data_IF_440747973934
#
_entry.id   IF_440747973934
#
_cell.length_a   1.000
_cell.length_b   1.000
_cell.length_c   1.000
_cell.angle_alpha   90.00
_cell.angle_beta   90.00
_cell.angle_gamma   90.00
#
_symmetry.space_group_name_H-M   'P 1'
#
loop_
_entity.id
_entity.type
_entity.pdbx_description
1 polymer ?
#
# COMPACT_ATOMS: atom_id res chain seq x y z
N UNK A 1 35.58 -0.26 -25.87
CA UNK A 1 34.51 0.67 -25.22
C UNK A 1 35.28 1.15 -24.13
N UNK A 2 35.98 2.10 -23.99
CA UNK A 2 36.34 2.76 -23.12
C UNK A 2 35.90 2.63 -21.41
N UNK A 3 36.67 2.33 -20.60
CA UNK A 3 36.70 2.23 -19.06
C UNK A 3 35.79 3.36 -18.76
N UNK A 4 35.56 4.27 -18.98
CA UNK A 4 34.60 5.57 -18.53
C UNK A 4 32.87 5.34 -19.25
N UNK A 5 32.94 4.72 -20.15
CA UNK A 5 31.64 4.24 -20.58
C UNK A 5 31.26 3.05 -19.42
N UNK A 6 32.34 2.55 -19.25
CA UNK A 6 31.80 1.39 -17.92
C UNK A 6 30.91 1.97 -16.76
N UNK A 7 31.72 3.24 -16.34
CA UNK A 7 32.05 4.21 -14.96
C UNK A 7 30.57 4.79 -15.30
N UNK A 8 30.16 5.15 -16.43
CA UNK A 8 28.83 6.11 -16.67
C UNK A 8 27.63 4.96 -16.34
N UNK A 9 27.94 4.09 -17.41
CA UNK A 9 26.80 2.86 -17.42
C UNK A 9 26.08 2.41 -15.98
N UNK A 10 27.53 2.13 -14.72
CA UNK A 10 27.30 1.80 -13.64
C UNK A 10 26.53 2.96 -12.91
N UNK A 11 26.92 4.40 -13.02
CA UNK A 11 26.23 5.13 -12.15
C UNK A 11 24.82 5.48 -12.64
N UNK A 12 24.21 5.28 -14.04
CA UNK A 12 22.88 5.45 -14.38
C UNK A 12 22.09 4.26 -13.57
N UNK A 13 22.31 3.15 -14.11
CA UNK A 13 22.04 1.81 -13.19
C UNK A 13 21.89 1.78 -11.71
N UNK A 14 22.78 2.06 -10.61
CA UNK A 14 22.72 2.60 -9.52
C UNK A 14 21.91 3.66 -9.21
N UNK A 15 21.58 4.58 -9.99
CA UNK A 15 20.23 5.86 -9.54
C UNK A 15 19.11 5.14 -9.69
N UNK A 16 19.13 4.32 -10.67
CA UNK A 16 17.73 3.58 -10.86
C UNK A 16 17.40 2.48 -10.19
N UNK A 17 18.35 1.71 -9.52
CA UNK A 17 18.39 0.92 -8.36
C UNK A 17 17.96 1.45 -7.37
N UNK A 18 18.73 2.72 -6.71
CA UNK A 18 18.05 3.10 -5.84
C UNK A 18 16.78 4.35 -5.79
N UNK A 19 16.06 4.33 -6.58
CA UNK A 19 15.10 4.96 -6.82
C UNK A 19 13.90 3.90 -6.77
N UNK A 20 14.24 2.91 -7.54
CA UNK A 20 13.31 1.18 -7.26
C UNK A 20 13.62 1.03 -5.69
N UNK A 21 14.21 0.75 -5.31
CA UNK A 21 14.57 0.25 -3.92
C UNK A 21 14.05 1.42 -2.92
N UNK A 22 14.16 2.28 -2.94
CA UNK A 22 13.55 3.64 -2.15
C UNK A 22 11.60 3.12 -2.28
N UNK A 23 11.37 2.90 -3.76
CA UNK A 23 9.84 2.54 -3.38
C UNK A 23 9.72 1.24 -2.91
N UNK A 24 10.75 0.36 -3.08
CA UNK A 24 10.30 -0.92 -2.61
C UNK A 24 10.23 -0.83 -1.44
N UNK A 25 11.03 0.18 -0.56
CA UNK A 25 10.96 -0.32 1.20
C UNK A 25 9.82 0.92 1.50
N UNK A 26 9.40 1.52 1.03
CA UNK A 26 8.20 2.61 1.07
C UNK A 26 6.80 1.11 0.44
N UNK A 27 6.88 0.42 0.71
CA UNK A 27 5.80 -1.09 0.32
C UNK A 27 4.68 0.00 -1.20
N UNK A 28 5.32 0.45 -1.36
CA UNK A 28 3.51 0.78 -2.62
C UNK A 28 4.01 -0.68 -3.62
N UNK A 29 3.21 -1.22 -4.10
CA UNK A 29 3.22 -2.48 -4.98
C UNK A 29 3.49 -2.19 -6.37
N UNK A 30 4.81 -1.35 -6.58
CA UNK A 30 5.01 -1.13 -7.97
C UNK A 30 4.85 -1.85 -8.84
N UNK A 31 5.29 -3.60 -8.61
CA UNK A 31 5.09 -4.47 -9.58
C UNK A 31 3.76 -5.33 -9.33
N UNK A 32 2.75 -5.09 -8.90
CA UNK A 32 1.46 -6.07 -8.53
C UNK A 32 0.27 -4.60 -8.59
N UNK A 33 -0.19 -5.00 -9.41
CA UNK A 33 -1.26 -4.41 -9.73
C UNK A 33 -2.75 -4.53 -8.48
N UNK A 34 -2.67 -4.42 -7.51
CA UNK A 34 -3.47 -4.21 -6.86
C UNK A 34 -4.89 -3.23 -6.75
N UNK A 35 -5.48 -3.40 -6.03
CA UNK A 35 -6.96 -2.23 -6.30
C UNK A 35 -6.93 -1.66 -5.05
N UNK A 36 -6.81 -0.46 -4.80
CA UNK A 36 -6.77 0.46 -3.36
C UNK A 36 -8.18 0.96 -3.49
N UNK A 37 -9.01 0.65 -2.13
CA UNK A 37 -10.00 1.04 -2.06
C UNK A 37 -9.87 2.10 -0.38
N UNK A 38 -10.37 3.27 -0.48
CA UNK A 38 -10.78 4.23 0.69
C UNK A 38 -11.76 3.92 1.72
N UNK A 39 -11.61 3.52 3.23
CA UNK A 39 -12.76 3.19 4.15
C UNK A 39 -12.37 4.49 5.05
N UNK A 40 -13.47 5.26 5.36
CA UNK A 40 -13.60 5.86 6.61
C UNK A 40 -14.03 5.53 8.15
N UNK A 41 -13.19 5.26 8.88
CA UNK A 41 -13.69 4.63 10.40
C UNK A 41 -13.49 5.89 11.18
N UNK A 42 -14.70 5.58 12.49
CA UNK A 42 -14.84 6.82 13.19
C UNK A 42 -13.51 6.62 14.66
N UNK A 43 -12.89 5.83 14.48
CA UNK A 43 -11.64 4.97 15.23
C UNK A 43 -11.21 3.78 14.67
N UNK A 44 -9.73 3.68 14.80
CA UNK A 44 -8.93 2.56 14.50
C UNK A 44 -8.07 2.10 15.78
N UNK A 45 -8.50 0.89 16.29
CA UNK A 45 -7.99 0.44 17.75
C UNK A 45 -6.18 0.25 17.23
N UNK A 46 -5.64 1.13 16.77
CA UNK A 46 -4.09 0.96 17.07
C UNK A 46 -3.82 0.14 15.53
N UNK A 47 -4.96 0.20 14.62
CA UNK A 47 -4.11 -0.31 13.16
C UNK A 47 -2.80 0.34 12.88
N UNK A 48 -2.31 -0.93 12.18
CA UNK A 48 -1.07 0.02 11.66
C UNK A 48 -0.88 -0.55 10.44
N UNK A 49 -0.19 0.00 9.59
CA UNK A 49 -0.15 -0.31 7.94
C UNK A 49 0.65 -1.68 7.46
N UNK A 50 0.46 -2.05 6.95
CA UNK A 50 0.33 -3.81 6.86
C UNK A 50 -0.22 -5.07 7.38
N UNK A 51 -1.23 -4.71 8.35
CA UNK A 51 -2.28 -5.20 8.70
C UNK A 51 -3.20 -6.00 7.62
N UNK A 52 -3.54 -7.30 7.97
CA UNK A 52 -4.13 -8.38 6.80
C UNK A 52 -6.05 -7.67 7.00
N UNK A 53 -6.23 -7.81 5.68
CA UNK A 53 -7.29 -7.81 5.29
C UNK A 53 -8.06 -9.16 4.97
N UNK A 54 -9.24 -9.90 5.69
CA UNK A 54 -9.33 -10.93 5.64
C UNK A 54 -11.13 -10.35 5.09
N UNK A 55 -11.63 -11.59 4.05
CA UNK A 55 -12.94 -11.93 3.64
C UNK A 55 -13.50 -13.77 3.67
N UNK A 56 -14.11 -13.96 4.40
CA UNK A 56 -14.69 -15.15 5.07
C UNK A 56 -13.45 -15.88 5.78
N UNK A 57 -12.54 -14.92 6.30
CA UNK A 57 -11.21 -15.83 7.07
C UNK A 57 -10.21 -16.29 5.66
N UNK A 58 -9.94 -15.62 4.31
CA UNK A 58 -9.10 -15.18 3.66
C UNK A 58 -8.19 -14.36 3.90
N UNK A 59 -7.09 -14.56 3.21
CA UNK A 59 -6.08 -12.61 3.44
C UNK A 59 -6.67 -12.71 1.96
N UNK A 60 -7.24 -11.46 1.66
CA UNK A 60 -7.72 -10.56 0.78
C UNK A 60 -6.68 -9.47 0.06
N UNK A 61 -5.89 -9.19 1.23
CA UNK A 61 -4.83 -8.27 0.78
C UNK A 61 -4.44 -7.33 2.00
N UNK A 62 -3.99 -6.32 2.54
CA UNK A 62 -3.74 -5.35 3.21
C UNK A 62 -3.79 -3.98 3.62
N UNK A 63 -3.58 -3.39 4.79
CA UNK A 63 -3.70 -2.13 5.04
C UNK A 63 -2.40 -1.06 4.53
N UNK A 64 -2.64 -0.49 3.14
CA UNK A 64 -1.63 0.65 3.09
C UNK A 64 -1.65 1.78 3.56
N UNK A 65 -2.39 2.29 4.32
CA UNK A 65 -2.45 3.56 5.24
C UNK A 65 -3.27 4.18 5.86
N UNK A 66 -2.91 4.50 7.24
CA UNK A 66 -3.83 4.69 8.01
C UNK A 66 -3.80 6.41 8.28
N UNK A 67 -4.56 6.84 7.97
CA UNK A 67 -4.08 8.76 8.16
C UNK A 67 -5.29 9.43 9.15
N UNK A 68 -5.16 10.18 9.65
CA UNK A 68 -6.49 10.58 10.36
C UNK A 68 -6.62 12.05 9.44
N UNK A 69 -7.69 11.99 8.91
CA UNK A 69 -8.33 13.17 7.90
C UNK A 69 -8.61 14.64 8.31
N UNK A 70 -8.75 14.86 9.65
CA UNK A 70 -8.86 16.28 10.31
C UNK A 70 -8.93 15.95 11.77
N UNK A 71 -8.66 16.92 12.72
CA UNK A 71 -8.90 17.34 14.05
C UNK A 71 -10.19 17.28 14.10
N UNK A 72 -10.81 17.64 13.45
CA UNK A 72 -12.19 18.55 13.78
C UNK A 72 -13.21 17.15 14.03
N UNK A 73 -13.33 16.23 12.86
CA UNK A 73 -14.20 14.97 12.73
C UNK A 73 -13.35 13.92 13.47
N UNK A 74 -12.41 13.59 13.40
CA UNK A 74 -11.28 12.79 14.22
C UNK A 74 -11.45 11.56 13.06
N UNK A 75 -11.94 11.54 11.95
CA UNK A 75 -12.56 10.34 11.05
C UNK A 75 -11.08 9.82 10.55
N UNK A 76 -10.91 8.66 10.59
CA UNK A 76 -9.48 7.61 10.25
C UNK A 76 -9.82 7.54 9.02
N UNK A 77 -8.98 8.04 7.73
CA UNK A 77 -9.01 7.53 6.64
C UNK A 77 -8.11 6.68 6.37
N UNK A 78 -8.75 4.71 6.35
CA UNK A 78 -7.79 3.94 6.06
C UNK A 78 -7.99 3.20 4.55
N UNK A 79 -6.72 2.82 3.85
CA UNK A 79 -6.41 2.75 2.21
C UNK A 79 -6.47 1.24 2.78
N UNK A 80 -6.72 0.11 1.65
CA UNK A 80 -6.78 -0.85 1.68
C UNK A 80 -6.40 -1.31 0.39
N UNK A 81 -5.43 -2.15 0.59
CA UNK A 81 -4.93 -2.81 -0.91
C UNK A 81 -4.92 -4.01 -0.94
N UNK A 82 -6.12 -4.75 -2.03
CA UNK A 82 -6.34 -5.77 -2.63
C UNK A 82 -6.13 -6.24 -3.68
N UNK A 83 -5.89 -7.92 -3.16
CA UNK A 83 -5.48 -8.25 -4.39
C UNK A 83 -6.71 -8.33 -5.83
N UNK A 84 -5.82 -8.19 -7.08
CA UNK A 84 -6.37 -8.05 -7.91
C UNK A 84 -7.36 -9.45 -8.32
N UNK A 85 -8.50 -9.73 -9.23
CA UNK A 85 -9.06 -10.45 -9.46
C UNK A 85 -10.68 -10.89 -8.38
N UNK A 86 -10.78 -9.92 -7.05
CA UNK A 86 -11.74 -10.11 -6.75
C UNK A 86 -13.03 -8.82 -6.97
N UNK A 87 -14.32 -9.36 -7.16
CA UNK A 87 -15.11 -7.75 -7.33
C UNK A 87 -15.75 -7.82 -6.05
N UNK A 88 -15.55 -6.32 -5.54
CA UNK A 88 -16.14 -5.97 -4.09
C UNK A 88 -17.64 -5.23 -4.56
N UNK A 89 -18.54 -5.63 -4.35
CA UNK A 89 -20.11 -4.81 -4.59
C UNK A 89 -19.89 -4.08 -3.70
N UNK A 90 -20.80 -2.93 -4.12
CA UNK A 90 -20.52 -1.62 -3.44
C UNK A 90 -21.40 -1.57 -2.14
N UNK A 91 -22.36 -2.14 -1.48
CA UNK A 91 -23.02 -2.33 -0.29
C UNK A 91 -22.07 -3.26 0.53
N UNK A 92 -20.89 -3.47 -0.25
CA UNK A 92 -19.88 -4.16 1.46
C UNK A 92 -19.04 -3.00 2.45
N UNK A 93 -19.54 -3.82 3.50
CA UNK A 93 -19.56 -2.89 4.76
C UNK A 93 -17.83 -3.43 5.17
N UNK A 94 -16.73 -2.73 5.48
CA UNK A 94 -15.99 -3.15 5.98
C UNK A 94 -15.65 -3.13 7.85
N UNK A 95 -15.56 -4.36 8.41
CA UNK A 95 -15.29 -4.07 9.88
C UNK A 95 -14.14 -4.57 10.75
N UNK A 96 -13.80 -3.98 11.26
CA UNK A 96 -12.64 -3.57 12.15
C UNK A 96 -13.10 -5.35 13.52
N UNK A 97 -12.16 -6.15 13.54
CA UNK A 97 -12.09 -7.27 14.20
C UNK A 97 -10.91 -7.53 15.02
N UNK A 98 -11.18 -7.08 16.72
CA UNK A 98 -10.30 -7.25 17.41
C UNK A 98 -10.04 -8.56 18.33
#
# INVERSE_FOLDING_TARGET
MSNEVKVGLLAVIAIALSFWGYKFIRGSNVLLKSNTYKVYYPSVDRMQVGTQVFINGVEVGSVASVKLLNDVDRTVEVILDLKPGMTIPKNTKAIIVS
#
